data_IF_401598528607
#
_entry.id   IF_401598528607
#
_cell.length_a   1.000
_cell.length_b   1.000
_cell.length_c   1.000
_cell.angle_alpha   90.00
_cell.angle_beta   90.00
_cell.angle_gamma   90.00
#
_symmetry.space_group_name_H-M   'P 1'
#
loop_
_entity.id
_entity.type
_entity.pdbx_description
1 polymer ?
#
# COMPACT_ATOMS: atom_id res chain seq x y z
N UNK A 1 -37.05 -53.19 55.43
CA UNK A 1 -36.02 -52.65 54.71
C UNK A 1 -35.94 -53.21 53.03
N UNK A 2 -37.03 -53.87 52.66
CA UNK A 2 -37.04 -53.60 50.90
C UNK A 2 -37.20 -52.46 50.31
N UNK A 3 -37.63 -51.32 51.03
CA UNK A 3 -37.89 -49.79 50.29
C UNK A 3 -37.04 -49.05 50.32
N UNK A 4 -36.11 -49.35 50.98
CA UNK A 4 -34.73 -48.25 51.53
C UNK A 4 -33.68 -48.89 49.85
N UNK A 5 -33.63 -50.19 49.91
CA UNK A 5 -32.86 -50.68 48.93
C UNK A 5 -33.63 -50.10 47.65
N UNK A 6 -34.50 -50.43 47.20
CA UNK A 6 -34.85 -49.62 46.04
C UNK A 6 -34.95 -47.91 45.99
N UNK A 7 -34.91 -47.44 46.78
CA UNK A 7 -34.73 -46.13 46.86
C UNK A 7 -33.45 -45.85 46.35
N UNK A 8 -32.33 -46.75 46.74
CA UNK A 8 -31.33 -45.96 46.64
C UNK A 8 -30.54 -46.68 45.16
N UNK A 9 -31.34 -47.68 44.83
CA UNK A 9 -30.82 -48.49 43.39
C UNK A 9 -31.46 -47.24 42.47
N UNK A 10 -32.95 -46.74 42.25
CA UNK A 10 -33.52 -45.58 41.86
C UNK A 10 -32.65 -44.19 42.04
N UNK A 11 -32.15 -43.82 43.03
CA UNK A 11 -31.34 -42.70 42.79
C UNK A 11 -29.63 -42.85 42.01
N UNK A 12 -28.92 -44.34 42.30
CA UNK A 12 -27.94 -44.34 41.40
C UNK A 12 -28.38 -44.62 40.03
N UNK A 13 -29.59 -44.55 39.69
CA UNK A 13 -29.61 -44.69 37.73
C UNK A 13 -30.24 -43.38 37.92
N UNK A 14 -30.64 -42.63 38.62
CA UNK A 14 -30.51 -40.83 37.96
C UNK A 14 -28.76 -40.48 38.42
N UNK A 15 -28.48 -40.48 38.99
CA UNK A 15 -27.39 -40.02 39.25
C UNK A 15 -26.44 -40.37 37.86
N UNK A 16 -26.43 -41.51 37.48
CA UNK A 16 -25.77 -42.37 36.32
C UNK A 16 -26.36 -41.73 35.11
N UNK A 17 -27.54 -41.65 34.84
CA UNK A 17 -28.19 -40.47 33.75
C UNK A 17 -27.74 -39.47 33.95
N UNK A 18 -27.48 -38.72 34.84
CA UNK A 18 -26.99 -37.44 34.62
C UNK A 18 -25.78 -37.72 34.84
N UNK A 19 -24.83 -37.86 35.36
CA UNK A 19 -23.37 -38.39 34.64
C UNK A 19 -23.62 -38.10 33.06
N UNK A 20 -24.05 -38.94 32.34
CA UNK A 20 -23.60 -39.30 31.35
C UNK A 20 -24.32 -38.02 30.77
N UNK A 21 -25.15 -37.59 30.90
CA UNK A 21 -25.76 -36.30 30.07
C UNK A 21 -24.96 -35.63 30.08
N UNK A 22 -24.36 -34.93 31.62
CA UNK A 22 -23.25 -34.60 31.55
C UNK A 22 -22.21 -34.84 30.57
N UNK A 23 -21.58 -35.71 30.47
CA UNK A 23 -20.11 -36.49 29.61
C UNK A 23 -21.06 -35.90 28.50
N UNK A 24 -21.95 -36.60 27.90
CA UNK A 24 -22.39 -36.38 26.23
C UNK A 24 -22.43 -34.71 25.76
N UNK A 25 -22.87 -33.87 26.96
CA UNK A 25 -23.00 -32.49 26.90
C UNK A 25 -21.48 -31.85 26.58
N UNK A 26 -20.42 -32.43 27.37
CA UNK A 26 -19.15 -31.96 27.74
C UNK A 26 -18.28 -32.37 26.44
N UNK A 27 -18.75 -33.44 25.41
CA UNK A 27 -18.60 -34.08 24.37
C UNK A 27 -18.74 -33.32 23.32
N UNK A 28 -20.12 -32.83 23.22
CA UNK A 28 -20.80 -32.06 22.12
C UNK A 28 -19.72 -31.13 21.51
N UNK A 29 -19.96 -30.01 23.17
CA UNK A 29 -19.29 -28.68 23.46
C UNK A 29 -17.89 -28.36 23.22
N UNK A 30 -17.43 -28.98 24.26
CA UNK A 30 -15.91 -29.14 24.27
C UNK A 30 -15.15 -29.99 23.35
N UNK A 31 -15.55 -31.31 22.69
CA UNK A 31 -14.63 -31.86 22.52
C UNK A 31 -14.46 -33.54 23.44
N UNK A 32 -14.26 -34.63 22.90
CA UNK A 32 -13.75 -35.41 23.67
C UNK A 32 -11.96 -35.25 24.11
N UNK A 33 -11.52 -35.63 25.42
CA UNK A 33 -10.15 -35.31 25.86
C UNK A 33 -9.60 -36.21 25.62
N UNK A 34 -9.24 -36.89 24.32
CA UNK A 34 -8.83 -37.84 23.83
C UNK A 34 -7.46 -37.27 23.58
N UNK A 35 -6.52 -37.18 24.92
CA UNK A 35 -4.53 -36.83 24.59
C UNK A 35 -4.12 -37.32 23.83
N UNK A 36 -2.83 -37.97 23.97
CA UNK A 36 -2.10 -38.68 22.17
C UNK A 36 -2.78 -39.96 21.66
N UNK A 37 -3.83 -40.38 21.95
CA UNK A 37 -5.10 -40.79 20.90
C UNK A 37 -5.35 -40.27 19.59
N UNK A 38 -5.36 -39.13 19.68
CA UNK A 38 -5.20 -38.47 18.84
C UNK A 38 -4.09 -38.56 17.04
N UNK A 39 -3.44 -39.02 17.95
CA UNK A 39 -2.18 -39.29 16.90
C UNK A 39 -2.16 -40.67 16.30
N UNK A 40 -3.08 -41.70 16.40
CA UNK A 40 -3.46 -42.73 15.62
C UNK A 40 -3.58 -42.63 13.88
N UNK A 41 -2.87 -42.94 12.66
CA UNK A 41 -3.00 -42.05 11.52
C UNK A 41 -4.01 -43.08 11.03
N UNK A 42 -4.87 -44.27 11.83
CA UNK A 42 -5.72 -45.29 10.69
C UNK A 42 -6.62 -44.36 11.35
N UNK A 43 -7.22 -43.92 12.38
CA UNK A 43 -8.44 -43.32 13.29
C UNK A 43 -8.94 -42.23 12.84
N UNK A 44 -7.59 -41.15 12.69
CA UNK A 44 -7.40 -39.61 13.02
C UNK A 44 -8.67 -38.71 12.33
N UNK A 45 -9.34 -39.16 11.35
CA UNK A 45 -9.84 -38.10 9.98
C UNK A 45 -11.26 -38.01 11.04
N UNK A 46 -11.46 -39.92 11.23
CA UNK A 46 -13.15 -39.94 12.07
C UNK A 46 -12.86 -39.34 13.61
N UNK A 47 -12.06 -39.39 14.37
CA UNK A 47 -11.72 -39.00 15.81
C UNK A 47 -11.75 -37.23 15.51
N UNK A 48 -11.25 -37.04 14.24
CA UNK A 48 -11.14 -35.58 14.28
C UNK A 48 -12.26 -34.77 14.40
N UNK A 49 -13.44 -35.10 13.98
CA UNK A 49 -14.63 -34.59 13.58
C UNK A 49 -15.37 -34.53 15.00
N UNK A 50 -15.34 -35.50 15.66
CA UNK A 50 -15.58 -35.91 17.43
C UNK A 50 -14.56 -34.94 18.32
N UNK A 51 -13.40 -35.06 18.17
CA UNK A 51 -12.66 -34.06 18.75
C UNK A 51 -12.51 -32.68 19.18
N UNK A 52 -13.08 -32.48 17.36
CA UNK A 52 -13.23 -30.93 17.13
C UNK A 52 -14.63 -30.95 17.65
N UNK A 53 -14.64 -30.13 18.79
CA UNK A 53 -16.41 -29.08 19.28
C UNK A 53 -16.36 -28.08 18.05
N UNK A 54 -17.79 -27.52 18.22
CA UNK A 54 -18.38 -26.83 17.67
C UNK A 54 -17.27 -25.32 17.64
N UNK A 55 -17.08 -25.67 19.03
CA UNK A 55 -16.05 -23.90 19.21
C UNK A 55 -14.70 -23.79 18.43
N UNK A 56 -14.31 -25.43 18.62
CA UNK A 56 -12.59 -25.24 17.09
C UNK A 56 -12.84 -24.97 15.55
N UNK A 57 -14.35 -25.24 15.14
CA UNK A 57 -14.48 -25.43 13.89
C UNK A 57 -15.10 -24.05 13.46
N UNK A 58 -15.67 -23.27 14.74
CA UNK A 58 -15.96 -22.03 14.50
C UNK A 58 -14.99 -21.10 14.55
N UNK A 59 -14.01 -21.17 15.64
CA UNK A 59 -12.79 -20.26 16.02
C UNK A 59 -12.06 -20.52 14.48
N UNK A 60 -11.25 -21.82 14.30
CA UNK A 60 -10.96 -21.99 12.42
C UNK A 60 -11.28 -21.21 11.51
N UNK A 61 -12.88 -21.23 11.50
CA UNK A 61 -13.57 -20.56 10.23
C UNK A 61 -13.24 -18.58 10.62
N UNK A 62 -13.55 -17.99 11.72
CA UNK A 62 -13.22 -17.10 12.48
C UNK A 62 -11.68 -16.68 12.23
N UNK A 63 -10.62 -17.19 12.16
CA UNK A 63 -9.29 -17.28 12.08
C UNK A 63 -8.69 -17.03 9.98
N UNK A 64 -9.56 -17.79 9.90
CA UNK A 64 -9.92 -17.75 8.29
C UNK A 64 -10.31 -16.44 7.40
N UNK A 65 -11.45 -16.21 8.15
CA UNK A 65 -12.35 -14.82 7.96
C UNK A 65 -11.52 -13.24 8.27
N UNK A 66 -11.06 -13.30 8.82
CA UNK A 66 -10.57 -12.08 9.52
C UNK A 66 -8.92 -12.52 8.69
N UNK A 67 -8.02 -13.12 8.52
CA UNK A 67 -6.95 -13.12 7.23
C UNK A 67 -7.61 -12.78 6.21
N UNK A 68 -8.34 -12.93 5.63
CA UNK A 68 -8.95 -12.80 4.26
C UNK A 68 -9.17 -10.98 4.18
N UNK A 69 -9.83 -10.72 5.53
CA UNK A 69 -10.06 -9.02 5.75
C UNK A 69 -9.19 -8.75 5.76
N UNK A 70 -7.97 -8.68 6.40
CA UNK A 70 -6.47 -8.41 6.30
C UNK A 70 -6.16 -8.59 4.77
N UNK A 71 -6.08 -9.46 4.38
CA UNK A 71 -5.58 -9.49 3.16
C UNK A 71 -6.21 -8.29 1.87
N UNK A 72 -7.29 -8.06 2.40
CA UNK A 72 -8.14 -7.72 1.38
C UNK A 72 -7.63 -6.06 1.99
N UNK A 73 -7.71 -5.87 2.69
CA UNK A 73 -7.12 -4.15 3.33
C UNK A 73 -6.18 -3.90 2.87
N UNK A 74 -5.05 -4.69 3.10
CA UNK A 74 -4.02 -5.56 2.83
C UNK A 74 -3.48 -3.94 1.14
N UNK A 75 -4.13 -5.39 0.47
CA UNK A 75 -4.45 -5.12 -1.06
C UNK A 75 -4.67 -3.91 -1.64
N UNK A 76 -5.63 -3.07 -1.00
CA UNK A 76 -6.37 -1.90 -1.14
C UNK A 76 -5.12 -0.93 -0.70
N UNK A 77 -4.37 -0.63 0.43
CA UNK A 77 -3.64 0.07 0.74
C UNK A 77 -2.59 -0.21 0.06
N UNK A 78 -2.21 -0.99 -0.17
CA UNK A 78 -0.90 -1.34 -1.54
C UNK A 78 -1.14 -0.73 -2.75
N UNK A 79 -2.88 -0.69 -3.32
CA UNK A 79 -2.74 -0.43 -4.55
C UNK A 79 -3.13 1.46 -4.18
N UNK A 80 -3.75 1.60 -3.38
CA UNK A 80 -3.78 3.08 -2.78
C UNK A 80 -2.16 3.95 -3.13
N UNK A 81 -1.20 2.94 -2.41
CA UNK A 81 0.10 3.75 -2.29
C UNK A 81 0.72 3.77 -3.58
N UNK A 82 0.28 2.83 -4.40
CA UNK A 82 1.02 2.77 -5.95
C UNK A 82 0.60 3.43 -6.74
N UNK A 83 -0.95 4.25 -6.68
CA UNK A 83 -1.56 4.92 -7.28
C UNK A 83 -0.62 6.07 -6.70
N UNK A 84 -0.73 6.73 -6.01
CA UNK A 84 0.09 8.14 -5.38
C UNK A 84 1.41 8.40 -6.12
N UNK A 85 2.49 7.21 -5.61
CA UNK A 85 3.31 6.69 -6.54
C UNK A 85 3.41 7.51 -7.91
N UNK A 86 2.39 6.69 -8.56
CA UNK A 86 2.22 7.10 -9.72
C UNK A 86 1.90 8.40 -10.46
N UNK A 87 1.06 8.88 -9.26
CA UNK A 87 0.68 10.50 -9.51
C UNK A 87 1.49 11.28 -9.55
N UNK A 88 2.54 11.47 -8.15
CA UNK A 88 3.93 12.08 -7.93
C UNK A 88 4.61 11.66 -8.99
N UNK A 89 5.25 10.66 -9.45
CA UNK A 89 6.05 10.45 -10.85
C UNK A 89 5.39 10.61 -12.00
N UNK A 90 4.07 11.03 -12.12
CA UNK A 90 3.82 11.52 -13.42
C UNK A 90 3.68 13.10 -13.30
N UNK A 91 3.67 13.88 -11.96
CA UNK A 91 4.52 14.98 -11.93
C UNK A 91 5.68 15.83 -11.69
N UNK A 92 6.41 14.52 -11.64
CA UNK A 92 7.97 15.33 -11.00
C UNK A 92 8.00 14.92 -12.63
N UNK A 93 7.85 13.82 -13.60
CA UNK A 93 7.73 14.36 -15.36
C UNK A 93 7.52 14.89 -15.69
N UNK A 94 6.54 15.66 -15.55
CA UNK A 94 5.78 16.96 -15.94
C UNK A 94 6.62 18.39 -15.64
N UNK A 95 7.06 18.31 -14.79
CA UNK A 95 8.16 19.42 -13.96
C UNK A 95 9.72 19.28 -14.83
N UNK A 96 9.80 17.77 -14.91
CA UNK A 96 11.30 17.75 -15.54
C UNK A 96 10.90 17.98 -16.97
N UNK A 97 9.99 17.86 -17.40
CA UNK A 97 9.98 18.19 -19.10
C UNK A 97 9.97 20.18 -19.43
N UNK A 98 9.30 20.33 -18.30
CA UNK A 98 8.75 21.92 -18.33
C UNK A 98 10.05 22.53 -18.04
N UNK A 99 11.11 22.03 -17.35
CA UNK A 99 12.49 22.59 -16.28
C UNK A 99 13.62 21.95 -18.17
N UNK A 100 13.48 21.23 -18.66
CA UNK A 100 14.15 20.92 -19.54
C UNK A 100 13.57 21.70 -20.87
N UNK A 101 12.82 22.13 -21.76
CA UNK A 101 12.04 23.17 -22.25
C UNK A 101 12.59 24.51 -21.82
N UNK A 102 12.27 25.30 -20.71
CA UNK A 102 13.29 25.74 -20.41
C UNK A 102 14.56 26.06 -20.32
N UNK A 103 15.47 25.02 -19.97
CA UNK A 103 16.68 24.87 -20.39
C UNK A 103 16.88 25.17 -21.69
N UNK A 104 16.39 24.68 -22.61
CA UNK A 104 16.51 24.97 -23.70
C UNK A 104 16.22 26.12 -24.91
N UNK A 105 14.88 26.67 -24.03
CA UNK A 105 14.38 28.14 -24.26
C UNK A 105 15.36 29.08 -24.39
N UNK A 106 16.08 28.83 -22.84
CA UNK A 106 17.40 30.22 -22.70
C UNK A 106 18.64 29.68 -23.07
N UNK A 107 18.78 28.92 -23.21
CA UNK A 107 19.75 27.97 -24.22
C UNK A 107 19.91 29.01 -26.03
N UNK A 108 18.98 28.36 -26.67
CA UNK A 108 18.68 29.70 -27.77
C UNK A 108 18.39 31.12 -27.29
N UNK A 109 17.91 31.88 -26.50
CA UNK A 109 18.08 32.65 -26.27
C UNK A 109 19.79 33.39 -25.86
N UNK A 110 20.40 32.56 -25.08
CA UNK A 110 21.75 33.10 -25.02
C UNK A 110 22.70 33.11 -26.55
N UNK A 111 22.41 31.80 -27.15
CA UNK A 111 22.85 32.26 -28.68
C UNK A 111 22.52 33.07 -29.33
N UNK A 112 21.22 33.17 -29.25
CA UNK A 112 20.60 34.84 -30.24
C UNK A 112 21.54 35.91 -30.14
N UNK A 113 21.92 36.16 -28.57
CA UNK A 113 22.34 37.22 -27.56
C UNK A 113 23.44 37.59 -28.37
N UNK A 114 24.71 36.54 -28.01
CA UNK A 114 25.99 35.91 -28.44
C UNK A 114 26.01 36.45 -30.31
N UNK A 115 25.04 35.72 -31.08
CA UNK A 115 25.16 36.31 -32.15
C UNK A 115 24.82 37.76 -32.50
N UNK A 116 23.98 38.68 -31.60
CA UNK A 116 23.48 39.92 -32.10
C UNK A 116 24.67 40.80 -31.53
N UNK A 117 25.35 40.18 -30.30
CA UNK A 117 26.80 40.88 -29.45
C UNK A 117 27.77 40.68 -30.89
N UNK A 118 27.87 39.76 -31.30
CA UNK A 118 28.98 39.52 -32.30
C UNK A 118 28.72 40.16 -33.41
N UNK A 119 27.62 40.65 -33.77
CA UNK A 119 27.25 41.26 -34.97
C UNK A 119 27.54 42.76 -34.80
N UNK A 120 27.06 43.18 -33.70
CA UNK A 120 26.93 44.75 -33.36
C UNK A 120 28.91 45.12 -32.75
N UNK A 121 29.72 44.14 -32.26
CA UNK A 121 31.25 44.49 -32.09
C UNK A 121 32.02 44.49 -32.97
N UNK A 122 30.97 43.33 -34.78
CA UNK A 122 31.85 43.83 -35.91
C UNK A 122 31.48 45.14 -36.86
N UNK A 123 30.25 45.75 -36.65
CA UNK A 123 29.68 46.82 -37.05
C UNK A 123 30.72 47.65 -36.47
N UNK A 124 30.85 47.83 -35.16
CA UNK A 124 31.47 48.95 -33.99
C UNK A 124 33.06 48.50 -34.81
N UNK A 125 33.79 47.93 -35.23
CA UNK A 125 34.52 47.75 -35.56
C UNK A 125 34.95 48.16 -36.87
N UNK A 126 34.08 47.84 -37.56
CA UNK A 126 33.75 48.63 -39.55
C UNK A 126 33.82 50.07 -39.50
N UNK A 127 33.26 50.51 -38.18
CA UNK A 127 32.57 51.83 -37.85
C UNK A 127 33.77 52.74 -37.97
N UNK A 128 34.91 51.94 -37.39
CA UNK A 128 36.10 52.89 -37.18
C UNK A 128 36.52 54.23 -37.20
N UNK A 129 36.12 54.22 -35.90
CA UNK A 129 36.60 54.98 -34.31
C UNK A 129 36.23 56.74 -34.74
N UNK A 130 35.47 56.86 -35.72
CA UNK A 130 34.68 58.05 -35.52
C UNK A 130 33.44 58.44 -35.49
N UNK A 131 32.78 58.47 -34.24
CA UNK A 131 31.79 59.82 -34.25
C UNK A 131 31.37 59.45 -32.40
N UNK A 132 32.12 60.65 -32.11
CA UNK A 132 31.57 61.39 -30.68
C UNK A 132 30.18 61.96 -30.69
N UNK A 133 29.16 61.09 -31.16
CA UNK A 133 28.02 61.49 -30.91
C UNK A 133 27.50 60.20 -30.43
N UNK A 134 26.67 60.74 -29.32
CA UNK A 134 26.16 59.82 -28.27
C UNK A 134 25.13 58.61 -29.02
N UNK A 135 25.72 57.63 -29.36
CA UNK A 135 24.96 56.20 -29.95
C UNK A 135 25.08 55.53 -28.95
N UNK A 136 23.91 55.11 -29.03
CA UNK A 136 22.81 54.36 -27.73
C UNK A 136 23.92 53.10 -27.57
N UNK A 137 24.53 53.24 -26.02
CA UNK A 137 25.49 52.23 -25.84
C UNK A 137 25.17 50.61 -25.92
N UNK A 138 24.19 50.22 -26.93
CA UNK A 138 23.61 49.27 -27.12
C UNK A 138 22.25 49.36 -28.27
N UNK A 139 23.49 49.00 -29.95
CA UNK A 139 22.45 48.53 -30.89
C UNK A 139 21.15 48.16 -30.45
N UNK A 140 19.70 48.51 -31.54
CA UNK A 140 18.66 48.51 -31.19
C UNK A 140 18.03 46.74 -31.48
N UNK A 141 18.71 46.46 -32.60
CA UNK A 141 18.37 44.77 -32.22
C UNK A 141 18.75 43.88 -30.59
N UNK A 142 19.89 44.50 -30.33
CA UNK A 142 20.73 43.94 -29.10
C UNK A 142 19.63 44.18 -27.77
N UNK A 143 19.06 45.78 -27.75
CA UNK A 143 18.13 46.49 -27.25
C UNK A 143 16.76 45.70 -26.94
N UNK A 144 16.07 45.22 -27.76
CA UNK A 144 14.53 44.76 -28.32
C UNK A 144 14.80 43.39 -28.01
N UNK A 145 16.12 42.28 -27.81
CA UNK A 145 16.22 41.08 -27.50
C UNK A 145 16.39 40.97 -26.08
N UNK A 146 17.18 41.92 -25.19
CA UNK A 146 17.62 42.55 -23.85
C UNK A 146 15.75 42.63 -23.05
N UNK A 147 14.98 43.84 -23.54
CA UNK A 147 13.94 43.98 -23.07
C UNK A 147 13.07 42.95 -22.69
N UNK A 148 12.99 41.78 -23.90
CA UNK A 148 12.41 40.35 -24.06
C UNK A 148 12.74 39.17 -23.38
N UNK A 149 14.18 39.45 -22.34
CA UNK A 149 14.83 38.40 -21.08
C UNK A 149 14.20 39.43 -20.04
N UNK A 150 14.06 40.66 -20.11
CA UNK A 150 13.51 41.33 -18.77
C UNK A 150 12.31 41.09 -18.42
N UNK A 151 11.29 41.08 -18.94
CA UNK A 151 10.04 40.51 -18.96
C UNK A 151 9.17 39.06 -18.42
#
# INVERSE_FOLDING_TARGET
MLTLVGGLRGLASALGGAALAAAISILVYEGLPLGPLRLVPLLGPVLEIVADGRVDRVRREGAVAERRAWEETRRRMLAEMAEERRKAQGAIATAERAYLEKRDRDAETIRSLEAAISEQEKADAEAGGDACVMRSFIGRGLRDRLDQVGR
#
